data_IF_360749182728
#
_entry.id   IF_360749182728
#
_cell.length_a   1.000
_cell.length_b   1.000
_cell.length_c   1.000
_cell.angle_alpha   90.00
_cell.angle_beta   90.00
_cell.angle_gamma   90.00
#
_symmetry.space_group_name_H-M   'P 1'
#
loop_
_entity.id
_entity.type
_entity.pdbx_description
1 polymer ?
#
# COMPACT_ATOMS: atom_id res chain seq x y z
N UNK A 1 22.26 -15.53 -2.68
CA UNK A 1 20.69 -15.44 -2.45
C UNK A 1 19.81 -14.21 -2.79
N UNK A 2 19.10 -14.91 -3.61
CA UNK A 2 17.54 -13.73 -4.01
C UNK A 2 16.74 -13.17 -2.77
N UNK A 3 17.48 -12.21 -2.06
CA UNK A 3 16.80 -11.37 -1.28
C UNK A 3 17.79 -10.20 -1.03
N UNK A 4 16.45 -9.09 -0.41
CA UNK A 4 17.44 -7.92 0.16
C UNK A 4 16.57 -7.43 1.14
N UNK A 5 16.90 -6.51 2.43
CA UNK A 5 16.17 -6.24 3.31
C UNK A 5 15.32 -5.00 2.69
N UNK A 6 14.49 -5.04 3.09
CA UNK A 6 13.28 -4.07 3.11
C UNK A 6 12.74 -3.05 4.58
N UNK A 7 12.29 -2.02 4.13
CA UNK A 7 12.02 -0.80 5.40
C UNK A 7 11.22 0.09 4.78
N UNK A 8 9.88 -0.28 5.46
CA UNK A 8 8.63 0.72 4.97
C UNK A 8 8.54 1.32 6.28
N UNK A 9 8.79 2.69 6.35
CA UNK A 9 8.90 3.78 7.46
C UNK A 9 8.00 4.91 7.72
N UNK A 10 6.98 4.62 8.06
CA UNK A 10 6.14 6.52 8.13
C UNK A 10 6.33 7.24 9.03
N UNK A 11 5.99 8.12 9.28
CA UNK A 11 6.25 9.42 10.76
C UNK A 11 5.69 8.52 12.27
N UNK A 12 4.39 7.82 12.18
CA UNK A 12 4.08 6.87 13.09
C UNK A 12 4.87 5.73 13.48
N UNK A 13 5.46 5.12 12.74
CA UNK A 13 6.23 3.53 12.97
C UNK A 13 6.97 3.09 11.97
N UNK A 14 7.78 2.09 11.94
CA UNK A 14 7.84 1.22 11.21
C UNK A 14 7.39 0.38 11.04
N UNK A 15 6.37 0.22 9.64
CA UNK A 15 5.56 -0.44 9.04
C UNK A 15 5.97 -2.10 8.96
N UNK A 16 7.25 -1.56 8.05
CA UNK A 16 7.78 -3.14 7.90
C UNK A 16 9.29 -3.11 7.80
N UNK A 17 9.83 -3.99 8.12
CA UNK A 17 11.15 -4.46 8.34
C UNK A 17 11.61 -6.37 8.11
N UNK A 18 11.91 -6.40 6.80
CA UNK A 18 12.47 -8.14 6.76
C UNK A 18 13.48 -7.84 5.44
N UNK A 19 13.87 -9.01 5.37
CA UNK A 19 14.72 -9.15 4.00
C UNK A 19 13.74 -10.05 2.98
N UNK A 20 13.59 -9.57 1.74
CA UNK A 20 11.94 -9.99 0.65
C UNK A 20 12.70 -10.15 -0.57
N UNK A 21 11.92 -11.46 -1.08
CA UNK A 21 12.10 -11.48 -2.40
C UNK A 21 12.24 -11.02 -3.46
N UNK A 22 11.10 -10.04 -3.55
CA UNK A 22 10.98 -9.14 -4.03
C UNK A 22 9.89 -7.39 -3.82
N UNK A 23 9.97 -6.04 -4.34
CA UNK A 23 8.65 -5.58 -3.90
C UNK A 23 8.08 -5.01 -5.06
N UNK A 24 7.06 -4.61 -5.23
CA UNK A 24 6.06 -4.23 -6.23
C UNK A 24 5.64 -2.90 -5.70
N UNK A 25 5.80 -1.37 -6.55
CA UNK A 25 5.24 -0.50 -5.96
C UNK A 25 4.59 0.47 -6.71
N UNK A 26 3.57 1.59 -6.37
CA UNK A 26 2.56 2.40 -7.51
C UNK A 26 3.88 3.49 -7.39
N UNK A 27 3.86 3.66 -8.48
CA UNK A 27 4.44 4.69 -9.11
C UNK A 27 3.54 5.56 -10.39
N UNK A 28 3.56 6.91 -10.33
CA UNK A 28 3.03 8.36 -11.21
C UNK A 28 3.14 7.55 -12.89
N UNK A 29 4.18 6.50 -12.87
CA UNK A 29 4.43 6.29 -14.47
C UNK A 29 3.48 4.79 -14.33
N UNK A 30 3.14 4.28 -13.12
CA UNK A 30 2.98 2.54 -13.18
C UNK A 30 3.45 2.16 -12.03
N UNK A 31 3.60 0.55 -12.03
CA UNK A 31 3.86 -0.40 -10.90
C UNK A 31 4.94 -0.74 -11.25
N UNK A 32 6.58 -0.33 -10.45
CA UNK A 32 7.46 -0.75 -10.56
C UNK A 32 7.85 -1.94 -9.87
N UNK A 33 8.41 -2.91 -10.15
CA UNK A 33 9.07 -4.49 -9.35
C UNK A 33 10.41 -4.10 -9.16
N UNK A 34 10.85 -4.03 -7.80
CA UNK A 34 12.39 -4.15 -7.31
C UNK A 34 12.48 -5.45 -6.85
N UNK A 35 13.58 -6.36 -7.70
CA UNK A 35 14.28 -7.09 -7.11
C UNK A 35 15.63 -7.19 -6.98
N UNK A 36 16.03 -8.39 -6.40
CA UNK A 36 17.71 -8.46 -5.17
C UNK A 36 18.60 -8.12 -6.22
N UNK A 37 19.38 -7.32 -6.30
CA UNK A 37 20.65 -6.48 -7.08
C UNK A 37 20.22 -5.62 -8.12
N UNK A 38 18.75 -5.46 -8.25
CA UNK A 38 18.23 -4.28 -9.06
C UNK A 38 19.23 -2.97 -8.71
N UNK A 39 19.66 -2.28 -10.02
CA UNK A 39 20.49 -0.82 -10.10
C UNK A 39 19.81 -0.07 -9.20
N UNK A 40 20.63 1.16 -8.89
CA UNK A 40 20.15 1.90 -7.80
C UNK A 40 19.11 2.98 -8.25
N UNK A 41 18.57 2.91 -7.28
CA UNK A 41 16.82 3.61 -7.61
C UNK A 41 16.37 4.90 -6.49
N UNK A 42 16.04 5.92 -7.07
CA UNK A 42 14.93 7.02 -6.50
C UNK A 42 14.05 7.01 -6.57
N UNK A 43 12.93 6.84 -6.19
CA UNK A 43 11.63 6.98 -6.91
C UNK A 43 10.16 7.80 -5.99
N UNK A 44 9.97 9.27 -6.68
CA UNK A 44 8.17 9.19 -5.84
C UNK A 44 7.60 7.89 -6.04
N UNK A 45 6.67 7.83 -4.84
CA UNK A 45 5.34 6.81 -4.79
C UNK A 45 4.03 7.20 -4.65
N UNK A 46 3.09 6.96 -5.30
CA UNK A 46 1.58 7.22 -5.37
C UNK A 46 1.14 6.68 -4.58
N UNK A 47 -0.44 7.00 -3.72
CA UNK A 47 -0.69 6.26 -3.21
C UNK A 47 -1.33 5.07 -4.28
N UNK A 48 -1.55 4.35 -2.93
CA UNK A 48 -1.53 2.97 -4.03
C UNK A 48 -0.85 1.47 -3.31
N UNK A 49 -1.23 0.06 -3.92
CA UNK A 49 -0.68 -1.04 -3.19
C UNK A 49 0.87 -1.02 -3.41
N UNK A 50 1.33 -1.68 -2.13
CA UNK A 50 2.68 -2.16 -2.16
C UNK A 50 2.05 -4.11 -2.09
N UNK A 51 3.22 -4.88 -3.17
CA UNK A 51 3.09 -6.14 -3.26
C UNK A 51 4.25 -6.64 -2.62
N UNK A 52 4.62 -7.45 -1.50
CA UNK A 52 6.38 -7.73 -0.89
C UNK A 52 5.70 -9.17 -1.10
N UNK A 53 6.98 -9.99 -1.69
CA UNK A 53 7.17 -11.47 -2.02
C UNK A 53 8.08 -11.54 -0.95
N UNK A 54 7.99 -12.61 0.18
CA UNK A 54 8.69 -12.80 0.58
C UNK A 54 7.96 -14.29 1.63
N UNK A 55 9.07 -14.97 2.03
CA UNK A 55 8.64 -16.32 2.59
C UNK A 55 7.94 -17.06 1.99
N UNK A 56 8.18 -17.00 0.52
CA UNK A 56 7.09 -17.90 -0.63
C UNK A 56 5.77 -17.20 -0.33
N UNK A 57 5.15 -16.33 0.13
CA UNK A 57 3.87 -15.33 -0.06
C UNK A 57 4.08 -13.96 -0.49
N UNK A 58 2.99 -13.76 -0.94
CA UNK A 58 2.72 -12.49 -0.95
C UNK A 58 1.71 -11.75 0.13
N UNK A 59 2.22 -10.50 0.13
CA UNK A 59 1.74 -9.77 1.45
C UNK A 59 1.42 -8.58 0.50
N UNK A 60 0.13 -7.63 1.50
CA UNK A 60 -0.51 -6.54 0.56
C UNK A 60 -0.52 -5.24 1.08
N UNK A 61 0.19 -4.02 1.24
CA UNK A 61 -0.20 -3.02 2.21
C UNK A 61 -0.84 -1.60 1.65
N UNK A 62 -1.03 -0.59 1.90
CA UNK A 62 -2.21 0.29 1.60
C UNK A 62 -1.45 1.01 1.70
N UNK A 63 -1.03 2.14 1.06
CA UNK A 63 0.35 3.30 1.27
C UNK A 63 -0.34 5.00 0.87
N UNK A 64 0.20 5.79 1.51
CA UNK A 64 -0.37 7.09 0.92
C UNK A 64 1.85 7.32 0.22
N UNK A 65 1.65 8.72 0.02
CA UNK A 65 2.63 9.30 -1.30
C UNK A 65 3.64 8.60 -0.60
N UNK A 66 5.12 8.78 -1.29
CA UNK A 66 6.17 9.34 -0.41
C UNK A 66 7.62 8.87 -1.86
N UNK A 67 8.36 8.26 -0.80
CA UNK A 67 9.60 7.85 -1.60
C UNK A 67 10.08 6.43 -1.87
N UNK A 68 10.92 5.88 -2.24
CA UNK A 68 11.58 4.85 -2.06
C UNK A 68 12.54 4.85 -2.68
N UNK A 69 13.96 4.38 -1.85
CA UNK A 69 15.26 4.83 -2.42
C UNK A 69 15.80 2.92 -2.63
N UNK A 70 16.14 2.79 -3.56
CA UNK A 70 16.87 1.18 -3.86
C UNK A 70 18.78 1.52 -3.81
N UNK A 71 19.34 0.31 -2.85
CA UNK A 71 20.83 0.80 -3.08
C UNK A 71 21.07 -0.57 -3.15
N UNK A 72 22.25 -1.23 -3.29
CA UNK A 72 23.17 -2.70 -3.55
C UNK A 72 22.55 -3.07 -1.94
N UNK A 73 22.27 -2.54 -0.70
CA UNK A 73 22.42 -2.82 0.78
C UNK A 73 20.84 -3.19 0.76
N UNK A 74 20.31 -2.42 0.35
CA UNK A 74 18.57 -2.20 1.08
C UNK A 74 17.36 -1.50 0.38
N UNK A 75 16.53 -1.71 0.51
CA UNK A 75 15.31 -0.52 -0.20
C UNK A 75 14.69 -0.27 1.08
N UNK A 76 14.25 1.42 0.42
CA UNK A 76 13.74 1.95 1.99
C UNK A 76 12.40 2.72 1.21
N UNK A 77 11.36 2.56 1.66
CA UNK A 77 10.08 2.95 1.47
C UNK A 77 9.84 4.15 2.90
N UNK A 78 9.77 5.80 2.29
CA UNK A 78 9.40 6.57 3.04
C UNK A 78 8.20 6.71 3.31
N UNK A 79 7.04 6.76 3.57
CA UNK A 79 5.40 7.35 3.22
C UNK A 79 4.98 7.62 4.20
N UNK A 80 4.09 8.30 3.59
CA UNK A 80 3.08 9.13 4.84
C UNK A 80 2.12 8.44 5.37
N UNK A 81 1.73 7.16 5.20
CA UNK A 81 0.85 6.28 6.14
C UNK A 81 0.89 4.78 4.93
N UNK A 82 0.90 4.02 5.77
CA UNK A 82 1.31 2.48 5.53
C UNK A 82 0.38 1.29 6.37
N UNK A 83 -0.34 0.86 6.02
CA UNK A 83 -1.99 -0.15 6.54
C UNK A 83 -1.29 -1.82 6.05
N UNK A 84 -0.79 -2.78 6.78
CA UNK A 84 -1.29 -4.21 6.58
C UNK A 84 -2.41 -4.22 6.36
N UNK A 85 -2.88 -5.29 5.41
CA UNK A 85 -4.04 -6.00 5.09
C UNK A 85 -4.75 -6.67 6.36
N UNK A 86 -3.98 -7.15 7.14
CA UNK A 86 -4.52 -7.72 8.26
C UNK A 86 -4.90 -6.77 9.55
N UNK A 87 -4.33 -5.39 9.14
CA UNK A 87 -5.16 -4.37 10.19
C UNK A 87 -6.26 -3.63 9.68
N UNK A 88 -6.73 -3.77 8.35
CA UNK A 88 -7.96 -3.65 7.78
C UNK A 88 -9.21 -4.26 8.68
N UNK A 89 -10.19 -3.49 9.14
CA UNK A 89 -11.72 -3.76 9.66
C UNK A 89 -12.46 -3.60 8.24
N UNK A 90 -12.69 -4.76 7.93
CA UNK A 90 -13.99 -4.45 7.03
C UNK A 90 -15.20 -3.69 6.92
N UNK A 91 -15.74 -4.16 7.86
CA UNK A 91 -16.65 -3.28 8.55
C UNK A 91 -16.82 -1.81 8.98
N UNK A 92 -15.40 -1.25 9.81
CA UNK A 92 -14.99 -0.19 9.69
C UNK A 92 -15.08 0.69 8.26
N UNK A 93 -14.46 -0.31 7.55
CA UNK A 93 -13.72 0.34 6.19
C UNK A 93 -15.24 0.56 5.35
N UNK A 94 -16.64 0.02 5.22
CA UNK A 94 -17.57 -0.09 4.50
C UNK A 94 -18.64 1.40 5.30
N UNK A 95 -18.41 1.21 6.32
CA UNK A 95 -19.45 2.17 7.30
C UNK A 95 -18.67 3.58 6.84
N UNK A 96 -16.98 3.78 6.80
CA UNK A 96 -16.28 5.07 6.09
C UNK A 96 -16.92 5.38 4.59
N UNK A 97 -16.97 4.55 3.69
CA UNK A 97 -17.11 4.52 2.72
C UNK A 97 -18.53 5.14 2.20
N UNK A 98 -19.50 4.27 2.78
CA UNK A 98 -21.06 4.96 3.31
C UNK A 98 -21.14 6.21 3.60
N UNK A 99 -20.33 6.93 4.75
CA UNK A 99 -20.04 8.28 5.52
C UNK A 99 -19.36 9.22 3.98
N UNK A 100 -18.82 9.14 3.40
CA UNK A 100 -18.31 10.03 2.62
C UNK A 100 -19.14 9.85 1.08
N UNK A 101 -19.57 8.83 1.05
CA UNK A 101 -20.52 8.86 -0.22
C UNK A 101 -21.60 9.65 0.21
N UNK A 102 -22.23 9.52 1.45
CA UNK A 102 -23.44 10.81 2.18
C UNK A 102 -23.28 11.93 1.95
N UNK A 103 -21.72 12.61 2.36
CA UNK A 103 -20.96 13.64 2.32
C UNK A 103 -20.90 14.48 0.64
N UNK A 104 -20.87 13.39 -0.19
CA UNK A 104 -20.52 13.62 -1.46
C UNK A 104 -21.86 14.31 -2.44
N UNK A 105 -22.79 13.72 -1.69
CA UNK A 105 -23.90 13.15 -2.47
C UNK A 105 -24.78 15.13 -1.73
N UNK A 106 -24.42 15.58 -0.58
CA UNK A 106 -24.96 16.83 -0.21
C UNK A 106 -23.79 18.05 -0.81
N UNK A 107 -25.22 18.90 -1.45
CA UNK A 107 -24.83 20.55 -1.61
C UNK A 107 -24.40 20.78 -0.84
N UNK A 108 -22.80 21.10 -0.28
CA UNK A 108 -22.24 21.19 0.61
C UNK A 108 -20.67 22.17 -0.02
N UNK A 109 -20.14 22.44 1.14
CA UNK A 109 -19.00 23.20 0.82
C UNK A 109 -18.17 22.56 0.02
N UNK A 110 -17.12 23.13 -1.07
CA UNK A 110 -16.33 22.41 -1.91
C UNK A 110 -15.00 21.51 -1.19
N UNK A 111 -14.65 21.73 -0.07
CA UNK A 111 -13.84 21.21 1.24
C UNK A 111 -14.08 20.25 1.31
N UNK A 112 -15.47 20.12 1.88
CA UNK A 112 -15.99 19.42 2.50
C UNK A 112 -16.12 17.89 1.74
N UNK A 113 -16.48 18.18 0.52
CA UNK A 113 -16.51 17.47 -0.56
C UNK A 113 -14.99 16.44 -1.35
N UNK A 114 -14.50 17.20 -0.76
CA UNK A 114 -12.92 16.90 -1.55
C UNK A 114 -12.02 16.12 -0.23
N UNK A 115 -12.27 16.13 0.90
CA UNK A 115 -11.56 15.24 1.74
C UNK A 115 -12.68 14.27 1.81
N UNK A 116 -13.81 14.11 1.63
CA UNK A 116 -14.74 12.96 1.07
C UNK A 116 -14.71 12.29 0.69
N UNK A 117 -14.10 12.96 -0.95
CA UNK A 117 -13.57 11.98 -2.11
C UNK A 117 -12.22 11.62 -2.16
N UNK A 118 -11.22 11.80 -1.30
CA UNK A 118 -9.78 11.51 -0.96
C UNK A 118 -9.86 10.43 0.25
N UNK A 119 -11.23 10.40 1.21
CA UNK A 119 -11.18 9.04 1.89
C UNK A 119 -11.93 8.23 0.99
N UNK A 120 -13.08 8.15 0.45
CA UNK A 120 -13.54 7.31 -0.43
C UNK A 120 -12.54 6.69 -1.22
N UNK A 121 -11.53 7.29 -1.56
CA UNK A 121 -10.19 6.99 -2.72
C UNK A 121 -9.59 6.17 -1.56
N UNK A 122 -9.22 6.20 -0.98
CA UNK A 122 -8.21 5.46 0.66
C UNK A 122 -9.61 4.08 1.00
N UNK A 123 -10.79 4.29 1.13
CA UNK A 123 -11.65 3.21 1.29
C UNK A 123 -11.07 2.31 -0.03
N UNK A 124 -11.25 2.60 -1.01
CA UNK A 124 -11.55 2.03 -1.99
C UNK A 124 -10.24 1.09 -1.91
N UNK A 125 -9.21 1.96 -1.92
CA UNK A 125 -7.65 1.35 -1.95
C UNK A 125 -7.64 0.11 -1.05
N UNK A 126 -8.04 0.49 0.31
CA UNK A 126 -7.88 -0.40 1.06
C UNK A 126 -8.89 -1.79 1.13
N UNK A 127 -9.99 -1.54 0.45
CA UNK A 127 -10.95 -2.43 0.02
C UNK A 127 -10.13 -3.88 -0.97
N UNK A 128 -8.90 -3.40 -1.68
CA UNK A 128 -8.59 -3.88 -2.86
C UNK A 128 -7.64 -5.27 -2.07
N UNK A 129 -6.91 -4.06 -1.18
CA UNK A 129 -5.88 -5.16 -0.37
C UNK A 129 -5.91 -5.85 0.17
N UNK A 130 -7.70 -5.71 0.80
CA UNK A 130 -7.99 -6.54 1.87
C UNK A 130 -8.49 -7.79 0.57
N UNK A 131 -8.94 -7.37 -0.08
CA UNK A 131 -9.30 -8.57 -1.10
C UNK A 131 -8.19 -9.49 -1.86
N UNK A 132 -7.25 -9.02 -1.92
CA UNK A 132 -5.88 -9.25 -2.25
C UNK A 132 -5.35 -10.50 -0.89
N UNK A 133 -5.48 -9.99 0.15
CA UNK A 133 -4.81 -10.84 1.40
C UNK A 133 -6.33 -12.20 1.26
N UNK A 134 -7.18 -11.83 1.70
CA UNK A 134 -8.01 -12.62 1.21
C UNK A 134 -8.18 -13.86 0.42
N UNK A 135 -7.78 -13.10 -0.46
CA UNK A 135 -7.96 -14.31 -1.74
C UNK A 135 -6.14 -15.20 -1.84
N UNK A 136 -5.47 -14.62 -1.12
CA UNK A 136 -3.93 -15.33 -1.09
C UNK A 136 -4.37 -16.77 -0.42
N UNK A 137 -5.19 -16.10 0.74
CA UNK A 137 -5.34 -16.84 2.28
C UNK A 137 -6.15 -18.35 1.65
N UNK A 138 -7.02 -18.33 0.97
CA UNK A 138 -7.95 -19.61 0.27
C UNK A 138 -6.76 -20.57 -0.10
N UNK A 139 -7.67 -21.48 -0.27
CA UNK A 139 -6.84 -23.08 -0.69
C UNK A 139 -6.59 -22.97 -2.05
N UNK A 140 -5.28 -23.09 -2.79
CA UNK A 140 -4.95 -23.12 -4.43
C UNK A 140 -6.37 -24.30 -5.27
N UNK A 141 -7.05 -24.17 -5.76
CA UNK A 141 -8.07 -25.26 -6.40
C UNK A 141 -6.76 -25.38 -7.77
N UNK A 142 -5.98 -26.37 -7.34
CA UNK A 142 -5.08 -26.59 -8.85
C UNK A 142 -5.54 -27.96 -9.42
#
# INVERSE_FOLDING_TARGET
MNSIPLEIITPQRKAFSETVNAVFVPTANGRVGVLPRHIGLFTALTEGEVRITYGGKDWYLAIGGGFMEVTKEKISILVSRAVHADEINEADLKKAEKDARDIISQKGKTEERTVALASLRRSFLELKVLRHHKHRQLPSIS
#
